data_IF_363858769844
#
_entry.id   IF_363858769844
#
_cell.length_a   1.000
_cell.length_b   1.000
_cell.length_c   1.000
_cell.angle_alpha   90.00
_cell.angle_beta   90.00
_cell.angle_gamma   90.00
#
_symmetry.space_group_name_H-M   'P 1'
#
loop_
_entity.id
_entity.type
_entity.pdbx_description
1 polymer ?
#
# COMPACT_ATOMS: atom_id res chain seq x y z
N UNK A 1 -25.14 -15.61 13.25
CA UNK A 1 -23.94 -14.74 13.98
C UNK A 1 -24.31 -15.19 15.59
N UNK A 2 -25.14 -14.07 16.17
CA UNK A 2 -25.14 -14.63 17.68
C UNK A 2 -25.71 -15.55 18.17
N UNK A 3 -26.51 -16.50 17.63
CA UNK A 3 -26.67 -17.53 18.23
C UNK A 3 -25.41 -18.48 18.09
N UNK A 4 -24.61 -18.56 17.48
CA UNK A 4 -23.26 -19.05 16.94
C UNK A 4 -22.74 -18.80 18.09
N UNK A 5 -22.52 -17.17 18.49
CA UNK A 5 -21.70 -16.75 19.89
C UNK A 5 -22.05 -17.34 20.95
N UNK A 6 -23.33 -17.48 21.14
CA UNK A 6 -23.63 -17.71 22.60
C UNK A 6 -23.45 -19.24 22.60
N UNK A 7 -23.70 -20.03 22.09
CA UNK A 7 -23.82 -21.70 21.88
C UNK A 7 -22.07 -21.68 22.21
N UNK A 8 -20.86 -21.36 21.97
CA UNK A 8 -19.75 -20.83 22.23
C UNK A 8 -19.32 -20.91 23.88
N UNK A 9 -20.16 -19.58 24.18
CA UNK A 9 -19.71 -19.28 24.93
C UNK A 9 -20.63 -19.87 26.73
N UNK A 10 -21.56 -20.47 25.76
CA UNK A 10 -22.21 -21.52 27.34
C UNK A 10 -21.83 -22.56 27.17
N UNK A 11 -20.81 -23.25 26.58
CA UNK A 11 -20.23 -24.68 26.75
C UNK A 11 -18.73 -24.26 27.19
N UNK A 12 -18.13 -24.47 27.91
CA UNK A 12 -16.76 -24.41 28.31
C UNK A 12 -15.84 -25.06 27.53
N UNK A 13 -16.33 -26.19 27.11
CA UNK A 13 -15.37 -26.97 26.18
C UNK A 13 -15.18 -26.11 24.66
N UNK A 14 -16.20 -25.40 24.03
CA UNK A 14 -16.31 -25.11 22.66
C UNK A 14 -15.81 -24.15 22.98
N UNK A 15 -15.49 -22.92 24.39
CA UNK A 15 -14.68 -21.74 24.52
C UNK A 15 -13.52 -22.30 24.37
N UNK A 16 -12.69 -23.32 24.84
CA UNK A 16 -11.41 -23.60 25.00
C UNK A 16 -10.83 -23.58 23.20
N UNK A 17 -11.29 -24.70 22.74
CA UNK A 17 -11.29 -24.68 21.21
C UNK A 17 -11.39 -23.59 20.29
N UNK A 18 -12.41 -22.76 20.09
CA UNK A 18 -12.53 -21.06 20.01
C UNK A 18 -11.58 -21.02 20.17
N UNK A 19 -10.95 -20.62 21.01
CA UNK A 19 -9.90 -19.43 21.86
C UNK A 19 -8.81 -20.22 21.07
N UNK A 20 -8.34 -21.30 21.13
CA UNK A 20 -7.01 -22.16 20.47
C UNK A 20 -6.77 -22.01 18.96
N UNK A 21 -8.03 -21.96 18.79
CA UNK A 21 -8.00 -21.88 17.07
C UNK A 21 -8.03 -20.17 16.47
N UNK A 22 -8.75 -19.62 17.23
CA UNK A 22 -8.30 -17.84 17.00
C UNK A 22 -6.63 -17.50 17.24
N UNK A 23 -6.40 -18.01 18.46
CA UNK A 23 -5.24 -17.61 18.71
C UNK A 23 -3.96 -18.13 17.28
N UNK A 24 -4.00 -19.45 17.47
CA UNK A 24 -3.17 -19.76 16.09
C UNK A 24 -3.67 -19.16 14.42
N UNK A 25 -5.22 -18.98 14.29
CA UNK A 25 -5.01 -17.96 13.25
C UNK A 25 -4.93 -16.89 13.44
N UNK A 26 -5.12 -16.02 14.83
CA UNK A 26 -4.29 -14.50 14.87
C UNK A 26 -2.69 -14.87 14.10
N UNK A 27 -1.71 -15.47 14.81
CA UNK A 27 -0.76 -15.74 14.02
C UNK A 27 -0.69 -15.88 12.78
N UNK A 28 -1.16 -16.84 12.13
CA UNK A 28 -1.15 -16.94 10.82
C UNK A 28 -1.42 -15.79 9.83
N UNK A 29 -2.33 -14.89 9.93
CA UNK A 29 -3.01 -13.56 9.37
C UNK A 29 -1.62 -12.60 9.79
N UNK A 30 -1.26 -12.65 10.97
CA UNK A 30 -0.11 -11.60 11.50
C UNK A 30 0.86 -12.44 10.60
N UNK A 31 1.60 -13.07 10.30
CA UNK A 31 2.64 -13.68 9.71
C UNK A 31 1.96 -13.16 8.12
N UNK A 32 1.11 -13.66 7.73
CA UNK A 32 0.63 -13.45 6.03
C UNK A 32 0.39 -11.67 5.61
N UNK A 33 0.40 -11.02 6.64
CA UNK A 33 -0.06 -9.61 6.78
C UNK A 33 1.31 -9.06 6.62
N UNK A 34 2.05 -9.20 7.90
CA UNK A 34 3.77 -9.02 7.57
C UNK A 34 4.51 -9.31 6.49
N UNK A 35 4.32 -10.12 5.83
CA UNK A 35 4.76 -10.88 4.56
C UNK A 35 4.11 -9.83 3.40
N UNK A 36 2.84 -9.71 3.13
CA UNK A 36 2.30 -8.88 2.16
C UNK A 36 2.45 -7.42 2.66
N UNK A 37 3.18 -6.63 3.87
CA UNK A 37 3.26 -5.45 3.73
C UNK A 37 3.63 -4.42 2.73
N UNK A 38 4.42 -5.23 2.19
CA UNK A 38 5.62 -4.28 1.10
C UNK A 38 4.30 -4.23 -0.12
N UNK A 39 4.04 -5.31 -0.18
CA UNK A 39 3.17 -5.58 -1.74
C UNK A 39 1.84 -4.62 -1.20
N UNK A 40 1.27 -4.07 0.02
CA UNK A 40 0.49 -3.34 0.21
C UNK A 40 0.49 -2.57 0.33
N UNK A 41 1.93 -1.53 0.82
CA UNK A 41 2.29 -0.38 0.69
C UNK A 41 2.80 0.31 -0.48
N UNK A 42 3.29 -0.91 -1.45
CA UNK A 42 3.30 -0.35 -3.05
C UNK A 42 2.23 0.06 -4.05
N UNK A 43 0.91 -0.93 -3.74
CA UNK A 43 -0.12 -0.51 -4.21
C UNK A 43 -1.09 0.69 -3.48
N UNK A 44 -0.71 1.13 -2.10
CA UNK A 44 -1.78 2.40 -1.37
C UNK A 44 -0.40 3.15 -2.08
N UNK A 45 0.78 3.17 -2.17
CA UNK A 45 1.43 4.13 -3.21
C UNK A 45 0.92 4.91 -4.74
N UNK A 46 0.70 3.66 -4.95
CA UNK A 46 0.05 4.15 -6.23
C UNK A 46 -1.05 4.37 -6.45
N UNK A 47 -2.03 4.03 -5.12
CA UNK A 47 -3.43 4.67 -5.54
C UNK A 47 -3.46 5.76 -5.23
N UNK A 48 -2.58 6.24 -4.02
CA UNK A 48 -2.22 7.72 -3.67
C UNK A 48 -1.90 8.75 -5.02
N UNK A 49 -0.72 8.18 -5.49
CA UNK A 49 -0.41 9.05 -6.47
C UNK A 49 -1.24 9.20 -7.57
N UNK A 50 -2.15 7.97 -8.15
CA UNK A 50 -3.52 8.83 -8.95
C UNK A 50 -4.20 9.42 -8.48
N UNK A 51 -4.96 9.45 -7.24
CA UNK A 51 -5.35 10.14 -6.45
C UNK A 51 -5.47 11.73 -6.12
N UNK A 52 -3.87 11.94 -5.72
CA UNK A 52 -3.37 12.92 -5.15
C UNK A 52 -2.59 13.92 -6.43
N UNK A 53 -1.97 13.10 -7.37
CA UNK A 53 -1.51 14.27 -8.27
C UNK A 53 -1.65 15.47 -9.05
N UNK A 54 -0.53 16.11 -8.62
CA UNK A 54 -0.55 17.36 -9.79
C UNK A 54 -0.89 17.14 -11.24
N UNK A 55 -1.71 17.76 -11.64
CA UNK A 55 -1.90 17.77 -12.97
C UNK A 55 -0.74 17.49 -13.95
N UNK A 56 -0.51 17.16 -14.86
CA UNK A 56 0.79 17.09 -16.04
C UNK A 56 0.54 18.52 -16.43
N UNK A 57 1.96 19.02 -16.69
CA UNK A 57 2.21 19.97 -17.09
C UNK A 57 3.21 20.98 -15.70
N UNK A 58 2.78 20.78 -14.52
CA UNK A 58 3.66 21.52 -13.82
C UNK A 58 4.85 20.98 -12.82
N UNK A 59 5.70 22.10 -13.12
CA UNK A 59 7.02 22.01 -12.87
C UNK A 59 7.66 21.89 -11.21
N UNK A 60 7.95 20.63 -11.61
CA UNK A 60 8.22 20.03 -10.48
C UNK A 60 10.07 19.30 -10.07
N UNK A 61 10.67 19.91 -8.78
CA UNK A 61 12.17 19.20 -8.71
C UNK A 61 11.80 18.14 -7.95
N UNK A 62 12.28 16.86 -8.45
CA UNK A 62 12.52 15.47 -7.71
C UNK A 62 13.74 14.69 -7.82
N UNK A 63 14.63 13.99 -6.85
CA UNK A 63 15.58 13.18 -7.06
C UNK A 63 16.56 14.02 -7.66
N UNK A 64 16.94 15.41 -7.85
CA UNK A 64 17.74 15.57 -8.20
C UNK A 64 17.42 16.83 -9.56
N UNK A 65 16.46 15.85 -9.95
CA UNK A 65 15.96 16.62 -11.40
C UNK A 65 15.14 17.67 -11.61
N UNK A 66 15.56 18.67 -12.36
CA UNK A 66 13.83 19.66 -12.02
C UNK A 66 13.52 20.10 -13.77
N UNK A 67 12.25 20.22 -13.88
CA UNK A 67 11.25 19.73 -15.42
C UNK A 67 10.32 19.93 -15.24
N UNK A 68 9.36 19.78 -15.90
CA UNK A 68 7.79 19.32 -16.24
C UNK A 68 7.80 18.52 -16.17
N UNK A 69 6.19 17.80 -15.55
CA UNK A 69 6.03 16.40 -15.98
C UNK A 69 4.42 16.22 -16.86
N UNK A 70 5.98 15.41 -17.56
CA UNK A 70 4.98 15.21 -18.88
C UNK A 70 3.80 13.62 -18.63
N UNK A 71 4.49 12.92 -18.08
CA UNK A 71 3.20 11.82 -17.88
C UNK A 71 3.49 11.24 -16.27
N UNK A 72 2.48 10.24 -16.00
CA UNK A 72 2.28 9.76 -14.80
C UNK A 72 1.51 8.51 -14.92
N UNK A 73 2.52 7.40 -14.12
CA UNK A 73 2.15 6.46 -13.91
C UNK A 73 1.72 5.62 -12.80
N UNK A 74 1.56 4.29 -11.98
CA UNK A 74 1.43 3.95 -11.30
C UNK A 74 2.56 3.31 -10.93
N UNK A 75 3.38 3.28 -11.34
CA UNK A 75 5.30 2.90 -10.88
C UNK A 75 6.19 3.94 -11.28
N UNK A 76 5.86 5.02 -12.20
CA UNK A 76 7.17 5.71 -12.57
C UNK A 76 6.04 7.20 -13.03
N UNK A 77 6.98 8.26 -12.88
CA UNK A 77 6.87 9.42 -13.70
C UNK A 77 7.63 10.19 -14.48
N UNK A 78 7.25 11.11 -15.57
CA UNK A 78 8.17 11.27 -16.79
C UNK A 78 8.08 12.52 -16.47
N UNK A 79 9.27 12.36 -16.21
CA UNK A 79 9.81 14.16 -16.02
C UNK A 79 10.65 14.87 -17.46
N UNK A 80 10.01 15.81 -18.14
CA UNK A 80 10.90 16.69 -19.14
C UNK A 80 11.92 17.65 -18.46
N UNK A 81 13.29 17.23 -18.56
CA UNK A 81 13.95 18.28 -17.67
C UNK A 81 14.37 19.44 -19.07
N UNK A 82 15.09 20.37 -18.36
CA UNK A 82 15.42 21.88 -18.66
C UNK A 82 16.74 21.74 -20.23
N UNK A 83 17.27 20.51 -19.95
CA UNK A 83 17.86 20.25 -21.33
C UNK A 83 16.97 19.32 -22.06
N UNK A 84 15.65 19.67 -22.37
CA UNK A 84 14.64 18.60 -23.30
C UNK A 84 15.28 17.08 -23.45
N UNK A 85 15.56 16.26 -22.24
CA UNK A 85 15.51 15.25 -21.87
C UNK A 85 14.45 14.52 -21.13
N UNK A 86 14.33 13.34 -20.97
CA UNK A 86 13.15 12.46 -20.54
C UNK A 86 13.98 11.55 -19.08
N UNK A 87 13.51 12.16 -18.04
CA UNK A 87 13.83 11.31 -17.28
C UNK A 87 13.10 10.65 -16.80
N UNK A 88 12.98 9.39 -16.81
CA UNK A 88 12.00 8.07 -15.65
C UNK A 88 12.03 7.99 -14.99
N UNK A 89 11.21 8.36 -13.56
CA UNK A 89 11.87 8.05 -12.63
C UNK A 89 11.05 7.40 -11.46
N UNK A 90 11.28 6.00 -10.66
CA UNK A 90 10.49 5.09 -9.95
C UNK A 90 9.61 6.12 -9.01
N UNK A 91 8.35 5.34 -9.02
CA UNK A 91 7.64 6.39 -7.83
C UNK A 91 8.07 6.34 -6.58
N UNK A 92 8.55 5.47 -6.03
CA UNK A 92 9.06 4.95 -5.05
C UNK A 92 10.70 6.08 -4.90
N UNK A 93 11.17 6.27 -5.49
CA UNK A 93 12.46 7.29 -5.52
C UNK A 93 12.16 8.79 -5.19
N UNK A 94 10.69 9.47 -5.44
CA UNK A 94 9.94 10.06 -5.05
C UNK A 94 9.80 10.24 -3.74
N UNK A 95 10.93 10.49 -2.87
CA UNK A 95 10.32 10.83 -1.15
C UNK A 95 10.77 12.85 -1.33
N UNK A 96 10.08 12.95 -0.19
CA UNK A 96 9.67 14.74 0.04
C UNK A 96 11.00 15.37 0.63
#
# INVERSE_FOLDING_TARGET
MLAAGAIIYSIPSFKHIAVTVFAGAGILVAIVGLAAQDAFSNIISGVFIVAFKPSAGDQVSVAGHSGVVEDITLRHTVIRTLENRRAIIPNGKIQR
#
